data_IF_168158245752
#
_entry.id   IF_168158245752
#
_cell.length_a   1.000
_cell.length_b   1.000
_cell.length_c   1.000
_cell.angle_alpha   90.00
_cell.angle_beta   90.00
_cell.angle_gamma   90.00
#
_symmetry.space_group_name_H-M   'P 1'
#
loop_
_entity.id
_entity.type
_entity.pdbx_description
1 polymer ?
#
# COMPACT_ATOMS: atom_id res chain seq x y z
N UNK A 1 12.59 9.43 -13.20
CA UNK A 1 12.70 8.21 -14.01
C UNK A 1 12.07 7.84 -14.45
N UNK A 2 10.43 8.80 -13.94
CA UNK A 2 9.18 8.66 -14.67
C UNK A 2 9.01 8.62 -16.08
N UNK A 3 9.90 9.28 -16.84
CA UNK A 3 9.52 8.87 -18.21
C UNK A 3 9.88 7.03 -18.40
N UNK A 4 10.77 6.96 -18.10
CA UNK A 4 11.18 5.72 -17.96
C UNK A 4 10.08 4.48 -17.94
N UNK A 5 9.39 5.03 -16.98
CA UNK A 5 8.43 4.24 -15.73
C UNK A 5 6.42 4.55 -17.22
N UNK A 6 6.78 5.34 -18.07
CA UNK A 6 5.61 5.81 -18.82
C UNK A 6 6.33 4.89 -19.75
N UNK A 7 7.30 4.94 -20.61
CA UNK A 7 7.58 4.36 -21.74
C UNK A 7 7.84 2.73 -21.56
N UNK A 8 8.14 1.91 -20.26
CA UNK A 8 7.67 0.64 -19.78
C UNK A 8 6.44 0.54 -20.09
N UNK A 9 5.57 1.15 -19.33
CA UNK A 9 4.17 0.69 -18.97
C UNK A 9 3.51 0.70 -20.32
N UNK A 10 3.18 1.92 -21.17
CA UNK A 10 3.01 1.77 -22.90
C UNK A 10 2.94 0.63 -23.47
N UNK A 11 4.44 0.04 -23.35
CA UNK A 11 5.15 -1.18 -24.37
C UNK A 11 5.04 -2.32 -23.36
N UNK A 12 4.17 -2.50 -22.50
CA UNK A 12 3.87 -3.76 -21.29
C UNK A 12 2.66 -4.47 -22.06
N UNK A 13 3.49 -5.67 -22.55
CA UNK A 13 2.87 -6.89 -23.07
C UNK A 13 2.65 -7.79 -21.87
N UNK A 14 1.86 -8.85 -21.22
CA UNK A 14 2.00 -9.36 -20.56
C UNK A 14 2.35 -10.56 -20.90
N UNK A 15 2.30 -11.38 -21.91
CA UNK A 15 3.25 -12.81 -22.93
C UNK A 15 4.31 -12.29 -22.78
N UNK A 16 4.86 -11.59 -23.06
CA UNK A 16 6.54 -11.52 -22.84
C UNK A 16 6.67 -11.65 -21.85
N UNK A 17 6.24 -11.10 -20.61
CA UNK A 17 6.70 -11.41 -19.11
C UNK A 17 6.05 -12.15 -18.14
N UNK A 18 5.18 -13.22 -18.70
CA UNK A 18 4.21 -14.22 -17.92
C UNK A 18 5.41 -15.21 -17.69
N UNK A 19 6.29 -15.58 -18.03
CA UNK A 19 7.00 -16.53 -18.09
C UNK A 19 7.95 -16.52 -16.98
N UNK A 20 8.09 -15.25 -15.86
CA UNK A 20 9.09 -14.99 -15.02
C UNK A 20 8.51 -14.76 -13.96
N UNK A 21 8.89 -14.79 -12.72
CA UNK A 21 8.33 -13.97 -11.39
C UNK A 21 8.76 -12.89 -11.83
N UNK A 22 8.18 -11.72 -11.31
CA UNK A 22 7.93 -10.41 -11.06
C UNK A 22 8.95 -10.16 -10.19
N UNK A 23 8.88 -10.96 -8.82
CA UNK A 23 9.64 -10.38 -7.67
C UNK A 23 9.93 -11.66 -7.07
N UNK A 24 10.61 -11.70 -5.59
CA UNK A 24 10.64 -12.63 -5.25
C UNK A 24 9.57 -13.82 -5.09
N UNK A 25 9.65 -15.06 -5.01
CA UNK A 25 8.75 -15.60 -5.09
C UNK A 25 7.74 -15.55 -3.25
N UNK A 26 8.33 -15.12 -2.73
CA UNK A 26 7.46 -14.80 -1.21
C UNK A 26 7.23 -14.06 -1.01
N UNK A 27 7.13 -13.25 -2.05
CA UNK A 27 6.02 -11.90 -2.35
C UNK A 27 5.16 -12.04 -3.30
N UNK A 28 4.14 -13.38 -3.29
CA UNK A 28 3.10 -13.74 -3.80
C UNK A 28 2.23 -13.85 -2.99
N UNK A 29 0.53 -13.86 -3.47
CA UNK A 29 -0.42 -13.70 -3.34
C UNK A 29 -0.60 -15.34 -2.36
N UNK A 30 -0.78 -15.36 -1.44
CA UNK A 30 -1.21 -16.52 -0.18
C UNK A 30 0.33 -17.48 -0.59
N UNK A 31 1.29 -16.54 -0.12
CA UNK A 31 2.38 -17.21 0.03
C UNK A 31 2.79 -18.18 0.90
N UNK A 32 3.05 -19.81 0.96
CA UNK A 32 3.21 -20.05 2.29
C UNK A 32 2.15 -20.67 2.94
N UNK A 33 0.80 -20.66 2.39
CA UNK A 33 -0.56 -21.17 2.42
C UNK A 33 -0.52 -22.69 1.84
N UNK A 34 -1.30 -23.49 2.21
CA UNK A 34 -1.86 -24.53 1.30
C UNK A 34 -2.71 -24.86 0.31
N UNK A 35 -3.04 -23.17 -0.46
CA UNK A 35 -3.21 -22.82 -1.82
C UNK A 35 -1.89 -23.05 -2.58
N UNK A 36 -0.90 -22.03 -2.03
CA UNK A 36 -0.08 -21.80 -2.63
C UNK A 36 1.16 -23.06 -2.66
N UNK A 37 1.14 -24.21 -1.48
CA UNK A 37 1.81 -25.30 -1.66
C UNK A 37 1.25 -26.19 -2.60
N UNK A 38 -0.01 -25.83 -3.35
CA UNK A 38 -0.88 -27.69 -4.04
C UNK A 38 -1.03 -26.63 -5.35
N UNK A 39 0.10 -24.87 -5.84
CA UNK A 39 -0.37 -24.53 -6.74
C UNK A 39 0.84 -25.31 -7.44
N UNK A 40 -0.20 -25.33 -8.91
CA UNK A 40 1.28 -25.60 -10.16
C UNK A 40 2.14 -24.01 -10.44
N UNK A 41 3.46 -24.71 -11.07
CA UNK A 41 4.59 -23.57 -11.48
C UNK A 41 3.59 -22.25 -11.95
N UNK A 42 2.78 -22.90 -12.86
CA UNK A 42 2.07 -21.45 -13.21
C UNK A 42 1.21 -20.74 -12.91
N UNK A 43 0.20 -21.47 -11.83
CA UNK A 43 -0.43 -20.70 -11.10
C UNK A 43 0.60 -20.20 -9.61
N UNK A 44 1.66 -20.49 -9.45
CA UNK A 44 2.72 -19.63 -8.15
C UNK A 44 2.78 -18.37 -8.88
N UNK A 45 3.26 -18.61 -10.23
CA UNK A 45 3.40 -17.15 -11.27
C UNK A 45 2.33 -16.67 -11.12
N UNK A 46 1.27 -16.87 -11.63
CA UNK A 46 0.21 -16.15 -12.04
C UNK A 46 -0.48 -15.56 -10.37
N UNK A 47 -0.29 -16.10 -8.66
CA UNK A 47 -0.45 -15.63 -8.09
C UNK A 47 0.59 -14.57 -7.45
N UNK A 48 1.46 -14.44 -7.69
CA UNK A 48 3.02 -13.69 -7.77
C UNK A 48 2.74 -12.24 -8.51
N UNK A 49 1.97 -12.69 -10.00
CA UNK A 49 1.90 -11.33 -10.84
C UNK A 49 0.80 -10.97 -10.35
N UNK A 50 -0.41 -11.40 -9.77
CA UNK A 50 -2.02 -10.86 -9.09
C UNK A 50 -1.44 -9.72 -7.82
N UNK A 51 -0.38 -10.78 -7.14
CA UNK A 51 0.13 -9.48 -5.88
C UNK A 51 0.59 -8.35 -6.25
N UNK A 52 1.53 -8.41 -7.34
CA UNK A 52 2.19 -7.01 -8.06
C UNK A 52 0.90 -6.09 -8.52
N UNK A 53 -0.46 -7.02 -9.28
CA UNK A 53 -1.56 -5.87 -9.89
C UNK A 53 -2.21 -5.27 -8.99
N UNK A 54 -2.67 -5.57 -7.58
CA UNK A 54 -2.97 -6.07 -6.42
C UNK A 54 -1.81 -4.69 -5.42
N UNK A 55 -0.75 -4.58 -5.88
CA UNK A 55 -0.18 -3.74 -4.90
C UNK A 55 -0.22 -2.65 -5.63
N UNK A 56 0.22 -2.63 -7.06
CA UNK A 56 0.15 -1.63 -7.99
C UNK A 56 -1.54 -0.54 -7.64
N UNK A 57 -2.40 -0.83 -7.91
CA UNK A 57 -3.79 -0.34 -7.50
C UNK A 57 -3.75 0.21 -5.91
N UNK A 58 -2.66 -0.65 -4.31
CA UNK A 58 -2.79 -0.05 -3.50
C UNK A 58 -1.96 0.93 -3.72
N UNK A 59 -1.08 1.32 -4.15
CA UNK A 59 0.12 2.19 -4.49
C UNK A 59 -0.57 3.55 -5.53
N UNK A 60 -1.06 3.38 -6.63
CA UNK A 60 -1.89 4.76 -7.74
C UNK A 60 -3.16 4.71 -6.56
N UNK A 61 -3.68 4.52 -5.48
CA UNK A 61 -4.54 5.21 -4.36
C UNK A 61 -3.89 5.93 -3.62
N UNK A 62 -3.11 5.73 -3.47
CA UNK A 62 -1.90 6.16 -2.03
C UNK A 62 -1.80 7.38 -3.35
N UNK A 63 -0.94 7.82 -4.32
CA UNK A 63 -0.61 8.72 -5.23
C UNK A 63 -1.61 9.47 -5.43
N UNK A 64 -2.46 9.01 -5.32
CA UNK A 64 -4.05 9.95 -5.85
C UNK A 64 -3.98 11.46 -4.53
N UNK A 65 -4.08 10.26 -3.49
CA UNK A 65 -4.02 11.49 -2.26
C UNK A 65 -3.14 12.12 -2.31
N UNK A 66 -1.56 11.58 -2.32
CA UNK A 66 -0.31 12.41 -2.59
C UNK A 66 -0.72 13.63 -3.45
N UNK A 67 -1.02 13.66 -4.57
CA UNK A 67 -1.43 15.00 -5.48
C UNK A 67 -2.52 15.87 -4.52
N UNK A 68 -3.43 15.07 -3.85
CA UNK A 68 -4.26 16.10 -3.41
C UNK A 68 -3.42 17.19 -2.56
N UNK A 69 -2.62 16.23 -1.64
CA UNK A 69 -1.99 17.14 -0.59
C UNK A 69 -0.71 17.82 -0.88
N UNK A 70 -0.41 17.52 -1.65
CA UNK A 70 0.89 18.41 -2.03
C UNK A 70 0.22 19.55 -2.59
N UNK A 71 -0.79 19.95 -3.44
CA UNK A 71 -1.44 20.87 -3.71
C UNK A 71 -1.90 21.96 -2.50
N UNK A 72 -2.73 21.47 -1.39
CA UNK A 72 -3.38 21.38 -0.48
C UNK A 72 -1.77 22.69 0.75
N UNK A 73 -0.37 21.98 0.53
CA UNK A 73 0.63 21.80 0.76
C UNK A 73 0.93 22.91 0.56
N UNK A 74 1.18 23.15 -0.58
CA UNK A 74 1.99 24.14 -1.65
C UNK A 74 1.32 25.20 -1.10
N UNK A 75 -0.28 25.75 -1.40
CA UNK A 75 -0.93 26.53 -1.04
C UNK A 75 -1.06 27.07 0.67
N UNK A 76 -0.44 26.34 1.26
CA UNK A 76 -0.44 26.54 2.74
C UNK A 76 0.79 26.93 2.98
N UNK A 77 1.95 26.98 2.37
CA UNK A 77 3.56 27.48 2.32
C UNK A 77 3.50 28.56 1.32
N UNK A 78 2.56 28.34 -0.15
CA UNK A 78 2.74 29.93 -0.52
C UNK A 78 2.60 31.49 -0.31
N UNK A 79 2.19 31.58 0.77
CA UNK A 79 1.96 33.08 1.58
C UNK A 79 3.41 33.56 2.03
N UNK A 80 4.58 32.78 2.11
CA UNK A 80 5.32 32.96 2.43
C UNK A 80 6.70 32.75 1.35
N UNK A 81 7.31 33.67 1.51
CA UNK A 81 8.28 34.37 0.37
C UNK A 81 9.63 33.17 0.47
N UNK A 82 9.92 32.54 1.74
CA UNK A 82 11.02 31.60 1.57
C UNK A 82 11.03 30.47 0.86
N UNK A 83 9.27 30.00 0.46
CA UNK A 83 9.20 28.58 0.33
C UNK A 83 8.53 28.21 -1.40
N UNK A 84 9.10 29.43 -1.83
CA UNK A 84 8.98 29.02 -3.86
C UNK A 84 9.69 27.53 -4.46
N UNK A 85 10.95 27.44 -3.72
CA UNK A 85 11.46 26.46 -4.42
C UNK A 85 10.67 25.03 -3.96
N UNK A 86 10.19 24.83 -2.94
CA UNK A 86 9.42 23.73 -2.04
C UNK A 86 8.17 23.47 -2.76
N UNK A 87 7.44 25.04 -2.96
CA UNK A 87 6.02 24.56 -3.71
C UNK A 87 6.59 23.90 -5.54
N UNK A 88 7.83 24.07 -6.21
CA UNK A 88 7.86 23.81 -7.06
C UNK A 88 8.10 22.24 -7.04
N UNK A 89 9.00 22.02 -5.83
CA UNK A 89 9.22 20.55 -5.86
C UNK A 89 7.69 19.59 -5.35
N UNK A 90 7.07 20.35 -4.87
CA UNK A 90 5.56 19.83 -4.81
C UNK A 90 4.88 19.47 -6.09
N UNK A 91 4.65 20.51 -6.69
CA UNK A 91 4.03 20.88 -8.12
C UNK A 91 4.92 19.42 -9.00
N UNK A 92 6.74 19.25 -9.10
CA UNK A 92 7.25 18.38 -10.14
C UNK A 92 6.40 16.82 -9.49
N UNK A 93 6.69 16.62 -7.83
CA UNK A 93 6.50 15.64 -7.20
C UNK A 93 5.03 14.97 -7.91
N UNK A 94 3.99 16.22 -7.88
CA UNK A 94 2.54 15.92 -8.14
C UNK A 94 2.67 15.32 -9.81
N UNK A 95 3.42 15.41 -10.73
CA UNK A 95 3.36 15.60 -11.91
C UNK A 95 4.09 14.34 -12.49
N UNK A 96 5.05 13.71 -11.39
CA UNK A 96 5.45 12.10 -11.76
C UNK A 96 4.64 11.24 -10.69
N UNK A 97 3.97 11.55 -9.59
CA UNK A 97 2.69 10.56 -9.09
C UNK A 97 1.55 10.58 -10.54
N UNK A 98 1.01 11.45 -11.54
CA UNK A 98 0.34 11.14 -12.64
C UNK A 98 0.89 10.12 -13.42
N UNK A 99 1.98 9.99 -13.47
CA UNK A 99 2.54 8.86 -14.72
C UNK A 99 2.80 7.80 -14.04
N UNK A 100 3.32 7.50 -12.13
CA UNK A 100 3.16 6.29 -11.56
C UNK A 100 1.92 6.09 -11.50
N UNK A 101 0.40 6.49 -11.18
CA UNK A 101 -0.71 5.80 -11.34
C UNK A 101 -1.27 5.14 -12.88
N UNK A 102 -0.51 5.97 -13.25
CA UNK A 102 -1.17 5.68 -14.74
C UNK A 102 -0.69 4.38 -15.72
N UNK A 103 1.03 4.11 -15.10
CA UNK A 103 1.64 2.93 -15.26
C UNK A 103 0.80 1.69 -14.63
N UNK A 104 0.49 2.15 -13.10
CA UNK A 104 -0.01 1.12 -12.39
C UNK A 104 -0.78 0.48 -13.04
N UNK A 105 -1.93 1.17 -12.89
CA UNK A 105 -3.70 1.05 -13.87
C UNK A 105 -3.03 0.05 -14.95
N UNK A 106 -2.32 0.66 -16.20
CA UNK A 106 -2.28 0.35 -17.70
C UNK A 106 -1.73 -1.43 -16.65
N UNK A 107 -0.39 -1.74 -16.21
CA UNK A 107 -0.46 -2.82 -16.18
C UNK A 107 -0.91 -3.57 -15.27
N UNK A 108 -1.31 -3.26 -13.90
CA UNK A 108 -2.35 -3.81 -13.63
C UNK A 108 -3.88 -4.61 -14.31
N UNK A 109 -4.13 -3.97 -14.95
CA UNK A 109 -5.57 -3.66 -15.95
C UNK A 109 -4.94 -4.96 -17.13
N UNK A 110 -4.23 -4.91 -17.78
CA UNK A 110 -3.31 -5.69 -18.46
C UNK A 110 -3.12 -7.40 -18.04
N UNK A 111 -2.68 -7.18 -16.90
CA UNK A 111 -2.45 -7.82 -15.92
C UNK A 111 -3.79 -9.63 -15.81
N UNK A 112 -4.38 -8.71 -15.17
CA UNK A 112 -6.13 -8.80 -15.04
C UNK A 112 -7.19 -10.07 -16.11
N UNK A 113 -7.12 -9.07 -17.14
CA UNK A 113 -7.22 -9.15 -18.38
C UNK A 113 -6.45 -10.64 -19.18
N UNK A 114 -5.05 -10.76 -18.77
CA UNK A 114 -4.52 -11.79 -19.51
C UNK A 114 -4.60 -13.06 -18.75
N UNK A 115 -4.71 -13.23 -17.32
CA UNK A 115 -5.14 -13.64 -16.60
C UNK A 115 -6.67 -14.52 -16.16
N UNK A 116 -7.93 -14.05 -16.34
CA UNK A 116 -8.82 -14.13 -15.90
C UNK A 116 -9.90 -13.84 -16.77
N UNK A 117 -8.93 -12.63 -18.04
CA UNK A 117 -10.92 -12.53 -19.20
C UNK A 117 -11.08 -11.44 -18.79
N UNK A 118 -11.25 -10.88 -17.71
CA UNK A 118 -11.78 -9.51 -16.84
C UNK A 118 -11.03 -8.84 -16.00
N UNK A 119 -11.52 -7.95 -15.24
CA UNK A 119 -10.68 -7.47 -14.45
C UNK A 119 -11.69 -7.30 -13.21
N UNK A 120 -10.93 -8.03 -11.90
CA UNK A 120 -11.97 -8.50 -11.04
C UNK A 120 -11.50 -7.58 -9.58
N UNK A 121 -10.08 -6.76 -9.26
CA UNK A 121 -9.58 -6.30 -8.55
C UNK A 121 -10.05 -4.45 -9.06
N UNK A 122 -9.22 -4.33 -10.33
CA UNK A 122 -9.56 -2.90 -10.56
C UNK A 122 -10.74 -2.11 -10.22
N UNK A 123 -10.74 -0.79 -9.92
CA UNK A 123 -11.70 -0.55 -9.46
C UNK A 123 -11.53 0.85 -10.87
N UNK A 124 -12.86 0.98 -11.04
CA UNK A 124 -12.92 2.22 -12.19
C UNK A 124 -12.76 3.38 -11.31
N UNK A 125 -12.84 4.33 -11.88
CA UNK A 125 -12.78 5.50 -10.88
C UNK A 125 -14.33 5.87 -11.27
N UNK A 126 -15.21 5.10 -9.67
CA UNK A 126 -16.45 5.47 -9.67
C UNK A 126 -16.87 6.99 -8.96
N UNK A 127 -17.84 7.92 -8.96
CA UNK A 127 -17.90 8.89 -9.00
C UNK A 127 -19.29 8.55 -7.56
N UNK A 128 -19.17 7.37 -7.25
CA UNK A 128 -20.46 6.95 -6.04
C UNK A 128 -19.85 6.07 -4.91
N UNK A 129 -19.71 6.56 -3.82
CA UNK A 129 -18.71 6.24 -3.04
C UNK A 129 -19.68 4.96 -1.79
N UNK A 130 -20.77 4.68 -2.50
CA UNK A 130 -22.24 4.19 -1.99
C UNK A 130 -22.12 2.87 -2.04
N UNK A 131 -21.12 2.61 -3.57
CA UNK A 131 -21.52 1.14 -4.22
C UNK A 131 -20.16 0.70 -4.09
N UNK A 132 -19.07 1.13 -3.43
CA UNK A 132 -17.71 0.03 -3.38
C UNK A 132 -17.99 -1.31 -3.15
N UNK A 133 -18.03 -2.50 -3.04
CA UNK A 133 -17.83 -3.55 -2.78
C UNK A 133 -16.69 -3.51 -1.97
N UNK A 134 -17.30 -4.76 -1.03
CA UNK A 134 -16.34 -4.80 0.13
C UNK A 134 -15.21 -5.02 -0.29
N UNK A 135 -14.93 -5.91 -1.29
CA UNK A 135 -13.53 -6.35 -2.05
C UNK A 135 -12.72 -5.07 -2.43
N UNK A 136 -13.61 -4.22 -2.44
CA UNK A 136 -12.86 -2.62 -2.97
C UNK A 136 -12.24 -1.62 -1.90
N UNK A 137 -13.24 -1.67 -0.78
CA UNK A 137 -13.00 -1.08 0.62
C UNK A 137 -12.01 -1.45 0.87
N UNK A 138 -11.07 -2.49 0.73
CA UNK A 138 -9.68 -3.22 1.06
C UNK A 138 -8.89 -2.61 0.00
N UNK A 139 -9.13 -1.74 -1.26
CA UNK A 139 -8.15 -1.18 -1.84
C UNK A 139 -7.75 0.44 -1.24
N UNK A 140 -8.95 1.06 -0.43
CA UNK A 140 -9.05 2.02 -0.23
C UNK A 140 -6.99 2.33 -0.13
N UNK A 141 -6.61 3.41 -0.50
CA UNK A 141 -4.87 3.60 -0.34
C UNK A 141 -5.06 4.38 1.59
N UNK A 142 -3.95 4.31 1.88
CA UNK A 142 -3.84 4.90 3.45
C UNK A 142 -4.82 5.82 3.70
N UNK A 143 -4.51 7.44 3.32
CA UNK A 143 -5.66 8.41 2.99
C UNK A 143 -7.01 7.81 3.07
N UNK A 144 -7.61 6.74 2.57
CA UNK A 144 -9.03 6.26 2.39
C UNK A 144 -9.08 5.71 3.40
N UNK A 145 -8.18 5.09 4.11
CA UNK A 145 -8.50 3.45 5.24
C UNK A 145 -7.98 4.65 6.61
N UNK A 146 -7.43 5.55 6.95
CA UNK A 146 -7.76 6.22 7.85
C UNK A 146 -8.66 7.61 7.95
N UNK A 147 -9.05 7.88 6.93
CA UNK A 147 -10.13 9.11 6.32
C UNK A 147 -11.69 8.95 6.30
N UNK A 148 -12.53 8.10 6.89
CA UNK A 148 -13.80 8.03 6.41
C UNK A 148 -14.28 8.58 7.68
N UNK A 149 -15.42 10.24 6.94
CA UNK A 149 -16.37 10.28 8.15
C UNK A 149 -15.97 11.72 8.09
N UNK A 150 -16.65 12.73 9.30
CA UNK A 150 -16.86 14.02 9.40
C UNK A 150 -15.23 14.76 9.71
N UNK A 151 -14.81 13.79 10.53
CA UNK A 151 -13.49 14.25 11.29
C UNK A 151 -12.72 14.44 9.99
N UNK A 152 -12.63 14.03 8.88
CA UNK A 152 -11.35 13.76 7.57
C UNK A 152 -11.84 15.57 6.86
N UNK A 153 -12.74 15.41 6.81
CA UNK A 153 -13.42 17.48 6.58
C UNK A 153 -12.86 18.33 7.34
N UNK A 154 -13.04 18.39 8.17
CA UNK A 154 -12.44 18.89 9.59
C UNK A 154 -10.75 18.94 9.61
N UNK A 155 -9.91 17.76 9.10
CA UNK A 155 -8.74 17.79 9.16
C UNK A 155 -8.13 18.60 7.41
N UNK A 156 -8.91 18.11 6.27
CA UNK A 156 -8.59 18.75 5.33
C UNK A 156 -8.68 20.27 5.27
N UNK A 157 -9.92 20.69 5.81
CA UNK A 157 -9.61 22.36 5.78
C UNK A 157 -9.05 22.72 6.64
N UNK A 158 -8.65 22.01 8.32
CA UNK A 158 -7.37 22.80 9.05
C UNK A 158 -5.79 23.00 8.38
N UNK A 159 -5.58 21.72 7.68
CA UNK A 159 -4.42 22.00 6.97
C UNK A 159 -4.36 22.78 6.07
N UNK A 160 -5.06 23.37 5.13
CA UNK A 160 -4.59 24.42 4.30
C UNK A 160 -4.97 25.82 4.91
N UNK A 161 -5.23 25.38 6.29
CA UNK A 161 -4.90 26.81 7.08
C UNK A 161 -3.47 27.18 7.72
N UNK A 162 -3.30 25.50 8.21
CA UNK A 162 -1.89 25.50 8.60
C UNK A 162 -1.00 25.13 8.39
N UNK A 163 0.41 26.06 8.51
CA UNK A 163 1.45 25.46 7.43
C UNK A 163 2.33 24.16 8.27
N UNK A 164 1.72 24.29 9.90
CA UNK A 164 1.93 23.39 10.82
C UNK A 164 1.72 22.04 10.25
N UNK A 165 0.15 21.71 10.38
CA UNK A 165 -0.81 21.00 9.99
C UNK A 165 -0.26 20.18 8.49
N UNK A 166 -0.04 21.11 7.62
CA UNK A 166 0.25 21.02 5.75
C UNK A 166 1.65 20.02 6.17
N UNK A 167 2.45 20.48 7.25
CA UNK A 167 3.76 20.00 6.91
C UNK A 167 3.39 18.46 8.18
N UNK A 168 3.00 17.68 9.02
CA UNK A 168 2.16 16.82 9.46
C UNK A 168 1.67 15.75 8.75
N UNK A 169 0.94 16.40 7.64
CA UNK A 169 0.93 15.34 6.60
C UNK A 169 1.94 14.71 6.22
N UNK A 170 3.08 15.02 5.99
CA UNK A 170 4.60 14.14 5.28
C UNK A 170 5.22 13.81 6.21
N UNK A 171 4.33 13.58 7.81
CA UNK A 171 4.64 12.56 8.63
C UNK A 171 3.81 11.12 8.10
N UNK A 172 2.59 11.31 7.70
CA UNK A 172 1.85 10.42 7.94
C UNK A 172 2.24 9.60 6.29
N UNK A 173 2.50 10.68 4.96
CA UNK A 173 3.11 9.89 3.76
C UNK A 173 4.49 9.14 4.50
N UNK A 174 5.36 10.05 5.00
CA UNK A 174 6.79 9.59 5.40
C UNK A 174 6.27 7.63 5.76
N UNK A 175 5.48 7.93 6.74
CA UNK A 175 5.44 6.84 7.50
C UNK A 175 4.61 5.78 5.99
N UNK A 176 3.96 6.00 5.08
CA UNK A 176 3.64 5.08 3.96
C UNK A 176 4.62 5.17 3.17
N UNK A 177 5.63 5.64 2.57
CA UNK A 177 6.55 5.40 2.00
C UNK A 177 7.80 4.72 3.15
N UNK A 178 8.11 4.47 3.82
CA UNK A 178 9.02 3.87 4.66
C UNK A 178 7.86 2.12 4.49
N UNK A 179 6.63 2.20 4.30
CA UNK A 179 6.03 0.67 4.29
C UNK A 179 6.19 0.68 2.97
N UNK A 180 5.91 0.90 2.08
CA UNK A 180 6.45 0.82 0.50
C UNK A 180 7.92 0.26 0.20
N UNK A 181 9.26 1.12 0.94
CA UNK A 181 10.43 0.99 0.54
C UNK A 181 10.81 -0.50 1.66
N UNK A 182 10.18 -0.84 2.29
CA UNK A 182 10.76 -2.36 3.43
C UNK A 182 10.09 -3.32 2.31
N UNK A 183 9.38 -3.34 0.89
CA UNK A 183 9.33 -3.95 -0.08
C UNK A 183 10.00 -3.97 -1.16
N UNK A 184 10.43 -2.47 -1.89
CA UNK A 184 10.70 -2.37 -3.09
C UNK A 184 11.91 -2.40 -2.74
N UNK A 185 12.69 -2.49 -1.71
CA UNK A 185 14.13 -2.84 -1.32
C UNK A 185 14.35 -4.02 -2.10
N UNK A 186 13.51 -5.08 -1.59
CA UNK A 186 13.91 -6.51 -1.82
C UNK A 186 13.59 -6.57 -3.61
N UNK A 187 13.06 -5.60 -4.02
CA UNK A 187 12.41 -6.11 -5.56
C UNK A 187 13.50 -4.80 -6.39
N UNK A 188 14.28 -3.90 -5.88
CA UNK A 188 15.23 -3.34 -6.35
C UNK A 188 16.67 -4.12 -6.38
N UNK A 189 17.00 -5.30 -5.17
CA UNK A 189 17.84 -6.15 -5.50
C UNK A 189 17.70 -7.36 -6.39
N UNK A 190 16.31 -7.80 -6.69
CA UNK A 190 15.78 -8.59 -8.00
C UNK A 190 15.73 -7.83 -8.80
N UNK A 191 15.71 -6.90 -9.59
CA UNK A 191 16.79 -5.94 -10.71
C UNK A 191 17.71 -6.24 -10.82
N UNK A 192 18.68 -5.83 -10.09
CA UNK A 192 20.03 -5.23 -9.98
C UNK A 192 20.49 -6.91 -10.12
N UNK A 193 19.71 -7.89 -9.57
CA UNK A 193 20.53 -9.01 -9.76
C UNK A 193 20.42 -9.82 -11.58
N UNK A 194 19.35 -9.78 -11.74
CA UNK A 194 19.09 -9.64 -13.25
C UNK A 194 19.83 -9.19 -14.55
N UNK A 195 19.74 -7.69 -13.91
CA UNK A 195 20.82 -6.98 -14.67
C UNK A 195 22.21 -7.15 -15.16
N UNK A 196 22.86 -7.79 -13.80
CA UNK A 196 24.25 -7.94 -13.74
C UNK A 196 24.27 -9.83 -14.58
N UNK A 197 23.70 -10.27 -13.86
CA UNK A 197 23.67 -11.48 -15.01
C UNK A 197 23.49 -11.42 -16.53
N UNK A 198 22.61 -10.27 -17.34
CA UNK A 198 22.11 -9.98 -18.39
C UNK A 198 21.12 -11.60 -18.65
N UNK A 199 20.03 -11.26 -17.52
CA UNK A 199 18.79 -12.01 -17.84
C UNK A 199 17.60 -11.45 -18.03
N UNK A 200 16.34 -12.03 -18.64
CA UNK A 200 15.42 -11.04 -18.67
C UNK A 200 14.89 -10.10 -17.45
N UNK A 201 14.58 -8.72 -17.54
CA UNK A 201 13.99 -8.18 -16.69
C UNK A 201 12.72 -8.08 -17.04
N UNK A 202 11.71 -8.35 -16.02
CA UNK A 202 10.24 -8.12 -16.29
C UNK A 202 10.25 -6.52 -16.25
N UNK A 203 9.04 -6.28 -17.00
CA UNK A 203 8.83 -4.99 -17.10
C UNK A 203 8.13 -4.20 -15.51
N UNK A 204 7.33 -5.32 -14.89
CA UNK A 204 6.97 -4.80 -13.50
C UNK A 204 7.90 -4.91 -12.39
N UNK A 205 9.20 -5.36 -12.57
CA UNK A 205 10.19 -5.23 -12.02
C UNK A 205 11.15 -4.14 -12.09
N UNK A 206 11.22 -3.53 -14.07
CA UNK A 206 11.70 -2.55 -13.96
C UNK A 206 11.21 -1.06 -13.68
N UNK A 207 9.48 -1.25 -13.37
CA UNK A 207 8.71 -0.03 -12.98
C UNK A 207 9.08 0.15 -12.01
N UNK A 208 9.24 -0.30 -11.03
CA UNK A 208 9.37 -0.61 -9.21
C UNK A 208 10.63 -0.46 -8.89
N UNK A 209 11.81 -0.40 -9.74
CA UNK A 209 12.95 -0.23 -9.44
C UNK A 209 13.39 1.01 -9.64
N UNK A 210 12.18 1.63 -11.22
CA UNK A 210 12.59 3.62 -11.48
C UNK A 210 10.97 4.27 -10.53
N UNK A 211 10.23 3.98 -10.15
CA UNK A 211 9.65 3.92 -9.12
C UNK A 211 10.11 4.32 -7.74
N UNK A 212 10.75 3.13 -7.46
CA UNK A 212 11.96 3.93 -5.96
C UNK A 212 12.80 4.41 -6.10
N UNK A 213 13.39 5.12 -6.99
CA UNK A 213 14.32 6.35 -7.54
C UNK A 213 13.55 7.04 -7.08
N UNK A 214 12.49 7.76 -7.99
CA UNK A 214 11.92 8.71 -7.85
C UNK A 214 11.32 8.52 -5.86
N UNK A 215 10.78 7.86 -5.55
CA UNK A 215 10.34 7.60 -4.33
C UNK A 215 11.25 8.05 -3.17
N UNK A 216 12.85 7.79 -3.68
CA UNK A 216 14.00 8.24 -3.03
C UNK A 216 14.16 9.74 -2.28
N UNK A 217 13.40 10.52 -4.04
CA UNK A 217 13.62 12.21 -3.85
C UNK A 217 12.33 11.98 -3.00
N UNK A 218 11.09 11.88 -3.21
CA UNK A 218 9.86 12.37 -2.62
C UNK A 218 9.75 11.95 -0.84
N UNK A 219 10.71 10.81 -0.50
CA UNK A 219 11.23 10.67 0.88
C UNK A 219 11.93 11.60 1.80
N UNK A 220 12.84 12.08 0.60
CA UNK A 220 13.71 13.22 1.34
C UNK A 220 12.89 14.76 1.37
N UNK A 221 12.02 15.05 0.44
CA UNK A 221 11.18 15.92 0.53
C UNK A 221 10.17 15.87 1.71
N UNK A 222 9.66 14.30 1.81
CA UNK A 222 8.81 14.50 3.18
C UNK A 222 9.81 14.62 4.81
N UNK A 223 10.51 14.13 4.86
CA UNK A 223 11.85 14.22 5.12
C UNK A 223 11.30 15.86 6.00
N UNK A 224 12.26 16.56 5.27
CA UNK A 224 12.62 17.77 5.40
C UNK A 224 11.40 18.57 5.87
N UNK A 225 10.34 18.77 5.08
CA UNK A 225 8.59 18.93 5.00
C UNK A 225 8.50 19.05 6.49
N UNK A 226 8.27 17.41 7.17
CA UNK A 226 7.96 16.86 8.66
C UNK A 226 8.54 17.14 9.96
N UNK A 227 9.96 17.23 9.72
CA UNK A 227 11.15 17.41 10.73
C UNK A 227 11.51 18.52 10.78
N UNK A 228 11.94 19.64 9.48
CA UNK A 228 12.71 20.39 9.63
C UNK A 228 11.68 22.02 9.10
N UNK A 229 11.26 22.26 8.05
CA UNK A 229 10.24 23.35 7.93
C UNK A 229 9.52 23.23 8.74
N UNK A 230 8.70 22.21 9.35
CA UNK A 230 7.16 22.65 10.43
C UNK A 230 7.96 23.57 11.73
N UNK A 231 9.34 23.63 11.67
CA UNK A 231 10.22 24.41 13.06
C UNK A 231 9.86 25.84 12.75
N UNK A 232 9.47 26.72 11.45
CA UNK A 232 10.11 27.87 10.47
C UNK A 232 8.71 28.73 11.81
N UNK A 233 7.32 27.50 11.60
CA UNK A 233 6.42 28.44 12.19
C UNK A 233 5.94 28.22 13.59
N UNK A 234 4.82 29.10 13.57
CA UNK A 234 4.67 29.49 15.76
C UNK A 234 4.76 27.71 16.02
N UNK A 235 4.69 28.02 17.23
CA UNK A 235 4.52 26.17 18.04
C UNK A 235 3.32 26.07 18.14
N UNK A 236 2.66 24.62 17.44
CA UNK A 236 1.53 24.31 17.44
C UNK A 236 0.87 24.04 18.67
N UNK A 237 -0.63 24.32 18.45
CA UNK A 237 -1.23 25.37 19.63
C UNK A 237 -2.17 23.63 20.20
N UNK A 238 -2.88 23.77 20.99
CA UNK A 238 -3.68 22.02 21.43
C UNK A 238 -4.48 21.42 20.20
N UNK A 239 -5.22 22.17 19.49
CA UNK A 239 -6.12 21.94 19.06
C UNK A 239 -5.29 20.99 17.54
N UNK A 240 -4.09 21.74 17.10
CA UNK A 240 -3.06 21.00 16.12
C UNK A 240 -2.50 19.77 16.34
N UNK A 241 -1.83 20.35 17.68
CA UNK A 241 -0.80 18.77 18.13
C UNK A 241 -2.27 17.60 18.42
N UNK A 242 -3.54 17.75 18.57
CA UNK A 242 -4.81 16.94 18.42
C UNK A 242 -4.65 16.19 17.40
N UNK A 243 -4.77 17.26 16.13
CA UNK A 243 -5.06 16.85 15.15
C UNK A 243 -4.12 15.92 14.39
N UNK A 244 -2.90 16.47 14.81
CA UNK A 244 -1.70 15.42 14.00
C UNK A 244 -1.56 14.24 14.65
N UNK A 245 -2.08 13.90 16.14
CA UNK A 245 -1.92 12.93 16.62
C UNK A 245 -2.89 12.00 16.04
N UNK A 246 -4.24 12.42 16.17
CA UNK A 246 -5.54 11.91 15.14
C UNK A 246 -4.79 11.03 14.20
N UNK A 247 -4.16 11.68 13.48
CA UNK A 247 -3.75 11.19 11.89
C UNK A 247 -3.51 9.82 12.20
N UNK A 248 -2.29 9.59 12.46
CA UNK A 248 -0.84 9.02 13.25
C UNK A 248 -1.39 7.63 14.25
N UNK A 249 -2.89 7.98 14.96
CA UNK A 249 -3.67 7.00 15.38
C UNK A 249 -4.24 6.27 14.83
N UNK A 250 -5.09 6.70 13.71
CA UNK A 250 -5.94 6.52 12.76
C UNK A 250 -5.03 5.53 12.18
N UNK A 251 -3.82 5.66 11.20
CA UNK A 251 -2.45 5.18 10.85
C UNK A 251 -2.70 3.96 11.11
N UNK A 252 -2.10 3.70 12.56
CA UNK A 252 -2.13 2.61 13.43
C UNK A 252 -3.48 1.80 12.92
N UNK A 253 -4.13 2.28 13.93
CA UNK A 253 -5.74 1.26 14.04
C UNK A 253 -6.34 0.90 12.99
N UNK A 254 -6.11 1.47 11.77
CA UNK A 254 -6.92 1.44 10.46
C UNK A 254 -6.17 0.54 9.25
N UNK A 255 -4.87 1.22 9.26
CA UNK A 255 -3.99 0.70 8.24
C UNK A 255 -2.99 -0.33 8.85
N UNK A 256 -2.85 -0.37 10.03
CA UNK A 256 -1.59 -1.12 10.41
C UNK A 256 -1.64 -2.01 11.38
N UNK A 257 -3.12 -2.55 11.26
CA UNK A 257 -4.06 -3.27 12.30
C UNK A 257 -3.72 -4.76 12.49
N UNK A 258 -2.57 -5.22 12.16
CA UNK A 258 -2.23 -6.94 12.16
C UNK A 258 -1.65 -7.39 11.08
N UNK A 259 -1.65 -8.47 10.57
CA UNK A 259 -1.08 -9.00 9.96
C UNK A 259 -1.90 -9.75 8.82
N UNK A 260 -1.74 -9.74 7.12
CA UNK A 260 -2.23 -10.00 6.26
C UNK A 260 -2.01 -11.65 6.17
N UNK A 261 -3.02 -12.48 5.98
CA UNK A 261 -2.52 -13.67 5.16
C UNK A 261 -2.82 -14.06 4.06
N UNK A 262 -3.59 -13.00 3.11
CA UNK A 262 -3.56 -12.70 1.43
C UNK A 262 -2.15 -12.37 0.96
N UNK A 263 -1.63 -11.27 1.31
CA UNK A 263 -0.45 -10.24 0.50
C UNK A 263 0.24 -10.08 2.00
N UNK A 264 1.66 -10.97 1.53
CA UNK A 264 2.80 -11.06 2.40
C UNK A 264 3.27 -9.79 2.15
N UNK A 265 4.09 -9.02 3.15
CA UNK A 265 4.82 -7.81 3.62
C UNK A 265 3.25 -6.92 3.78
N UNK A 266 2.20 -6.87 3.52
CA UNK A 266 1.44 -5.94 3.49
C UNK A 266 0.61 -6.21 5.47
N UNK A 267 -0.22 -5.16 5.69
CA UNK A 267 -0.46 -5.23 7.08
C UNK A 267 -2.25 -5.63 7.24
N UNK A 268 -3.16 -5.86 7.47
CA UNK A 268 -4.68 -6.52 7.98
C UNK A 268 -5.97 -5.74 7.09
N UNK A 269 -6.33 -6.39 6.27
CA UNK A 269 -7.12 -6.21 5.55
C UNK A 269 -8.40 -7.74 5.23
N UNK A 270 -9.46 -7.40 5.17
CA UNK A 270 -10.21 -8.81 4.68
C UNK A 270 -10.83 -8.74 3.73
N UNK A 271 -9.56 -9.46 2.47
CA UNK A 271 -9.08 -9.94 1.87
C UNK A 271 -10.27 -10.86 1.46
N UNK A 272 -11.45 -11.66 1.54
CA UNK A 272 -11.61 -12.82 1.70
C UNK A 272 -12.78 -12.96 0.90
N UNK A 273 -13.71 -12.05 0.30
CA UNK A 273 -14.55 -11.63 -0.73
C UNK A 273 -13.85 -12.03 -2.13
N UNK A 274 -12.04 -11.52 -2.40
CA UNK A 274 -11.25 -11.58 -3.35
C UNK A 274 -10.77 -12.61 -3.78
N UNK A 275 -10.21 -13.53 -2.38
CA UNK A 275 -9.73 -14.54 -2.86
C UNK A 275 -11.00 -15.29 -3.44
N UNK A 276 -12.03 -15.76 -2.71
CA UNK A 276 -13.44 -16.45 -2.94
C UNK A 276 -13.37 -16.18 -4.48
N UNK A 277 -13.71 -15.00 -5.04
CA UNK A 277 -14.07 -14.83 -6.30
C UNK A 277 -12.70 -15.67 -6.82
N UNK A 278 -11.25 -15.55 -6.70
CA UNK A 278 -9.89 -15.84 -7.33
C UNK A 278 -10.25 -17.10 -7.50
N UNK A 279 -10.22 -18.04 -6.36
CA UNK A 279 -9.93 -19.32 -6.40
C UNK A 279 -11.62 -19.86 -7.40
N UNK A 280 -12.58 -19.11 -8.04
CA UNK A 280 -13.69 -19.51 -9.01
C UNK A 280 -13.27 -19.24 -10.24
N UNK A 281 -11.80 -18.12 -10.55
CA UNK A 281 -11.51 -17.80 -11.67
C UNK A 281 -10.98 -19.48 -12.23
N UNK A 282 -10.80 -19.25 -13.83
CA UNK A 282 -9.92 -20.26 -14.54
C UNK A 282 -8.20 -21.03 -14.22
N UNK A 283 -8.51 -19.63 -13.31
CA UNK A 283 -6.67 -19.94 -12.87
C UNK A 283 -6.67 -21.57 -11.95
N UNK A 284 -7.95 -21.38 -10.87
CA UNK A 284 -8.01 -22.47 -10.12
C UNK A 284 -9.37 -23.15 -10.20
N UNK A 285 -9.93 -23.07 -10.86
CA UNK A 285 -11.73 -23.43 -11.34
C UNK A 285 -12.32 -23.98 -10.05
N UNK A 286 -12.13 -23.96 -8.82
CA UNK A 286 -12.88 -24.59 -7.66
C UNK A 286 -14.65 -24.10 -7.73
N UNK A 287 -15.49 -25.11 -7.49
CA UNK A 287 -16.41 -25.01 -6.74
C UNK A 287 -16.09 -23.79 -5.95
N UNK A 288 -17.76 -23.43 -5.33
CA UNK A 288 -18.21 -22.63 -4.33
C UNK A 288 -17.67 -23.00 -2.52
N UNK A 289 -17.94 -24.08 -2.85
CA UNK A 289 -17.72 -24.96 -1.94
C UNK A 289 -16.13 -25.67 -1.87
N UNK A 290 -15.73 -26.21 -2.25
CA UNK A 290 -13.69 -26.06 -2.76
C UNK A 290 -13.45 -24.79 -2.39
N UNK A 291 -13.91 -23.80 -3.07
CA UNK A 291 -13.09 -22.65 -2.19
C UNK A 291 -12.94 -22.09 -0.90
N UNK A 292 -14.18 -22.11 -0.10
CA UNK A 292 -14.56 -22.23 1.19
C UNK A 292 -13.61 -22.96 1.53
N UNK A 293 -13.55 -24.24 1.70
CA UNK A 293 -12.58 -25.70 2.74
C UNK A 293 -11.22 -25.15 2.03
N UNK A 294 -10.66 -24.31 1.14
CA UNK A 294 -9.91 -23.97 0.48
C UNK A 294 -9.25 -22.70 1.42
N UNK A 295 -10.06 -21.94 1.24
CA UNK A 295 -9.65 -20.62 2.18
C UNK A 295 -9.62 -20.70 3.59
N UNK A 296 -10.75 -21.86 4.08
CA UNK A 296 -11.14 -22.05 5.66
C UNK A 296 -9.01 -22.83 6.11
N UNK A 297 -8.70 -23.53 5.20
CA UNK A 297 -7.44 -24.29 5.48
C UNK A 297 -5.84 -23.11 5.19
N UNK A 298 -6.43 -22.06 4.47
CA UNK A 298 -5.61 -21.06 4.25
C UNK A 298 -5.40 -19.99 5.08
N UNK A 299 -6.77 -19.66 5.90
CA UNK A 299 -7.04 -18.32 6.78
C UNK A 299 -6.87 -18.44 8.21
N UNK A 300 -7.66 -20.09 8.54
CA UNK A 300 -8.11 -20.63 9.85
C UNK A 300 -6.63 -21.22 10.56
N UNK A 301 -5.70 -21.29 9.93
CA UNK A 301 -4.20 -22.07 10.31
C UNK A 301 -3.06 -20.96 10.15
N UNK A 302 -2.52 -20.75 11.64
CA UNK A 302 -0.74 -20.72 11.14
C UNK A 302 -0.05 -21.07 10.23
N UNK A 303 0.85 -20.05 9.64
CA UNK A 303 1.07 -20.51 8.20
C UNK A 303 2.45 -19.91 7.70
N UNK A 304 3.62 -20.54 6.78
CA UNK A 304 4.25 -19.40 6.66
C UNK A 304 4.68 -17.73 6.74
N UNK A 305 3.35 -17.93 5.31
CA UNK A 305 3.31 -16.74 5.25
C UNK A 305 2.87 -15.69 6.09
N UNK A 306 2.41 -16.02 7.05
CA UNK A 306 2.32 -14.84 8.35
C UNK A 306 3.17 -14.30 9.29
N UNK A 307 4.08 -15.71 9.03
CA UNK A 307 5.73 -15.50 9.88
C UNK A 307 6.68 -14.83 9.00
N UNK A 308 6.67 -14.98 7.56
CA UNK A 308 7.24 -13.73 6.74
C UNK A 308 6.57 -12.45 6.90
N UNK A 309 5.06 -12.12 6.90
CA UNK A 309 4.25 -11.21 7.06
C UNK A 309 4.57 -10.53 8.16
N UNK A 310 5.06 -11.03 9.35
CA UNK A 310 5.34 -10.75 11.22
C UNK A 310 6.66 -10.12 10.88
N UNK A 311 7.33 -10.92 9.96
CA UNK A 311 8.85 -10.16 10.13
C UNK A 311 8.51 -8.56 9.29
N UNK A 312 8.34 -8.81 8.39
CA UNK A 312 8.58 -7.47 7.43
C UNK A 312 7.44 -6.30 8.54
N UNK A 313 6.92 -6.91 9.02
CA UNK A 313 5.86 -5.80 10.07
C UNK A 313 6.82 -5.60 11.03
N UNK A 314 7.50 -6.00 12.14
CA UNK A 314 8.24 -5.69 12.74
C UNK A 314 9.79 -5.02 12.54
N UNK A 315 10.19 -4.52 11.26
CA UNK A 315 10.96 -4.23 10.15
C UNK A 315 10.39 -3.11 10.17
N UNK A 316 9.49 -2.97 10.00
CA UNK A 316 8.43 -1.32 9.10
C UNK A 316 8.11 -0.43 10.96
N UNK A 317 7.59 -1.22 11.95
CA UNK A 317 7.84 -0.99 13.02
C UNK A 317 8.91 -0.08 13.47
N UNK A 318 10.18 -1.08 13.08
CA UNK A 318 11.13 -0.02 13.78
C UNK A 318 11.72 1.45 12.91
N UNK A 319 11.46 0.94 11.70
CA UNK A 319 11.72 2.15 10.58
C UNK A 319 11.35 2.78 11.22
N UNK A 320 9.34 2.84 11.32
CA UNK A 320 8.63 3.73 11.84
C UNK A 320 8.78 4.64 12.91
N UNK A 321 9.56 3.93 14.05
CA UNK A 321 9.90 4.38 15.44
C UNK A 321 10.86 5.23 15.10
N UNK A 322 12.24 5.15 14.41
CA UNK A 322 13.35 5.98 14.10
C UNK A 322 12.66 7.27 13.49
N UNK A 323 11.99 6.80 12.09
CA UNK A 323 11.49 7.98 11.48
C UNK A 323 10.28 9.16 12.64
N UNK A 324 9.95 8.89 13.41
CA UNK A 324 9.17 9.53 14.71
C UNK A 324 9.86 9.91 15.26
N UNK A 325 11.50 9.61 15.58
CA UNK A 325 12.62 10.50 16.90
C UNK A 325 12.53 11.87 16.50
N UNK A 326 12.24 12.84 17.65
CA UNK A 326 12.53 13.69 17.49
C UNK A 326 11.47 14.71 17.16
N UNK A 327 10.36 14.16 17.13
CA UNK A 327 8.89 14.69 16.86
C UNK A 327 8.23 14.89 18.14
N UNK A 328 8.57 15.98 18.83
CA UNK A 328 8.03 16.93 20.29
C UNK A 328 6.37 16.53 20.51
N UNK A 329 5.87 16.82 19.61
CA UNK A 329 4.54 17.16 19.78
C UNK A 329 3.33 15.83 19.74
N UNK A 330 4.14 14.83 19.09
CA UNK A 330 3.54 13.17 18.98
C UNK A 330 3.07 13.06 20.63
N UNK A 331 2.13 12.31 20.84
CA UNK A 331 1.87 11.50 21.97
C UNK A 331 2.61 10.13 22.05
N UNK A 332 2.52 9.76 23.93
CA UNK A 332 3.55 8.68 23.75
C UNK A 332 3.27 7.35 22.84
N UNK A 333 1.72 7.29 22.93
CA UNK A 333 0.72 6.06 21.55
C UNK A 333 1.74 6.27 20.37
N UNK A 334 1.51 7.48 19.90
CA UNK A 334 1.74 7.80 18.68
C UNK A 334 3.36 7.33 18.31
N UNK A 335 4.48 8.16 19.04
CA UNK A 335 5.75 8.06 19.22
C UNK A 335 6.87 6.61 19.06
N UNK A 336 5.47 5.26 20.10
CA UNK A 336 6.16 4.34 20.44
C UNK A 336 4.96 3.73 19.38
N UNK A 337 4.25 3.77 19.03
CA UNK A 337 3.46 3.21 17.80
C UNK A 337 2.71 2.04 18.48
N UNK A 338 1.98 2.04 20.03
CA UNK A 338 2.02 1.71 20.70
C UNK A 338 0.77 0.34 19.83
N UNK A 339 -0.15 0.79 19.23
CA UNK A 339 -1.47 0.50 18.58
C UNK A 339 -0.94 -0.58 17.94
N UNK A 340 -0.03 -0.19 16.67
CA UNK A 340 0.76 -1.29 15.58
C UNK A 340 1.41 -2.28 16.32
N UNK A 341 2.05 -1.87 16.92
CA UNK A 341 3.11 -2.90 18.02
C UNK A 341 1.76 -3.95 18.75
N UNK A 342 0.89 -3.59 19.25
CA UNK A 342 0.27 -4.89 20.03
C UNK A 342 -0.61 -5.68 18.90
N UNK A 343 -0.69 -5.58 17.56
CA UNK A 343 -1.27 -6.35 16.90
C UNK A 343 -0.45 -6.82 15.65
N UNK A 344 0.56 -6.85 15.56
CA UNK A 344 1.29 -7.66 14.99
C UNK A 344 1.78 -8.97 15.40
N UNK A 345 1.24 -9.70 15.87
CA UNK A 345 0.98 -11.49 16.21
C UNK A 345 0.54 -12.30 15.47
N UNK A 346 1.29 -13.42 14.92
CA UNK A 346 0.37 -14.48 14.53
C UNK A 346 -0.70 -14.88 15.09
N UNK A 347 -0.61 -15.22 16.33
CA UNK A 347 -1.51 -15.77 17.03
C UNK A 347 -3.17 -15.05 16.65
N UNK A 348 -3.14 -13.67 17.27
CA UNK A 348 -3.78 -12.55 16.66
C UNK A 348 -4.27 -12.51 15.49
N UNK A 349 -3.43 -12.42 14.93
CA UNK A 349 -3.97 -12.86 12.82
C UNK A 349 -4.76 -14.00 12.89
N UNK A 350 -4.54 -15.09 13.05
CA UNK A 350 -5.01 -16.43 13.10
C UNK A 350 -7.07 -16.45 13.62
N UNK A 351 -6.68 -16.00 15.07
CA UNK A 351 -7.69 -15.71 16.11
C UNK A 351 -8.68 -14.74 14.89
N UNK A 352 -8.38 -13.48 14.15
CA UNK A 352 -9.49 -12.68 13.81
C UNK A 352 -9.68 -13.22 12.57
N UNK A 353 -8.55 -13.90 11.63
CA UNK A 353 -8.94 -14.87 10.22
C UNK A 353 -10.35 -15.67 10.71
N UNK A 354 -10.13 -16.84 12.11
CA UNK A 354 -11.00 -17.41 12.07
C UNK A 354 -12.42 -16.61 12.00
N UNK A 355 -12.59 -15.41 13.08
CA UNK A 355 -13.82 -14.80 13.54
C UNK A 355 -14.26 -14.27 11.79
N UNK A 356 -13.62 -13.75 11.11
CA UNK A 356 -13.69 -13.16 9.91
C UNK A 356 -14.42 -14.07 8.71
N UNK A 357 -13.52 -15.14 8.82
CA UNK A 357 -14.09 -16.30 7.78
C UNK A 357 -15.67 -17.13 8.26
N UNK A 358 -16.09 -17.40 9.42
CA UNK A 358 -17.13 -17.63 9.78
C UNK A 358 -18.37 -16.75 10.00
N UNK A 359 -17.79 -15.59 9.88
CA UNK A 359 -18.94 -14.04 9.02
C UNK A 359 -18.94 -14.29 7.53
N UNK A 360 -18.19 -14.93 7.05
CA UNK A 360 -18.10 -14.59 5.66
C UNK A 360 -18.55 -15.42 4.22
N UNK A 361 -18.05 -16.67 5.29
CA UNK A 361 -18.75 -18.06 4.50
C UNK A 361 -19.82 -18.34 4.71
N UNK A 362 -20.60 -17.75 6.32
CA UNK A 362 -22.24 -17.88 6.54
C UNK A 362 -23.05 -16.33 5.24
N UNK A 363 -22.57 -15.63 4.55
CA UNK A 363 -22.53 -14.73 4.12
C UNK A 363 -22.55 -15.04 2.52
N UNK A 364 -22.09 -16.02 2.16
CA UNK A 364 -22.12 -16.86 1.18
C UNK A 364 -22.58 -17.95 0.64
N UNK A 365 -23.49 -18.42 1.85
CA UNK A 365 -24.28 -19.57 1.75
C UNK A 365 -25.51 -19.32 2.04
N UNK A 366 -26.11 -18.02 2.30
CA UNK A 366 -27.30 -17.19 1.92
C UNK A 366 -27.09 -16.99 0.71
#
# INVERSE_FOLDING_TARGET
YTEKIDQLSKNFDYSSNSNYYWGEPELSLLYGTPLYEAASPSQQKALNHIYWALDYYFIAATETNTILFNEVTANAFFPFDDYEVLCHALDLETNQERYHIRAFHTIGIKTELALMGETLFHCPRSTKPQEMDKTLAAFKGMGGRAGSGFGSHVYNISLSNSPFLASQYYVARGIGNLNLKSRESTLSQVYKRLEKKGEFIPTPTAVSRYHLLDESFHTATSQLISHEIYKDFPQPNIWEKYLANQVIYRLQSNVFNGLSTTLPATCAGNFMPMVYKLLQTPIFGMSKQEALLMMEKCFCQENEGLHVTAKYYQRLLSDIRKFLEGLDYLSPVNREMRLMASSGSVEKAVANNIREFKQFSRSVKR
#
